data_IF_715979369841
#
_entry.id   IF_715979369841
#
_cell.length_a   1.000
_cell.length_b   1.000
_cell.length_c   1.000
_cell.angle_alpha   90.00
_cell.angle_beta   90.00
_cell.angle_gamma   90.00
#
_symmetry.space_group_name_H-M   'P 1'
#
loop_
_entity.id
_entity.type
_entity.pdbx_description
1 polymer ?
#
# COMPACT_ATOMS: atom_id res chain seq x y z
N UNK A 1 -5.76 -18.29 8.15
CA UNK A 1 -5.56 -17.01 7.65
C UNK A 1 -5.07 -16.17 8.91
N UNK A 2 -3.46 -15.54 9.28
CA UNK A 2 -3.58 -14.74 10.38
C UNK A 2 -2.78 -13.65 9.57
N UNK A 3 -2.81 -12.84 8.83
CA UNK A 3 -2.17 -11.35 7.67
C UNK A 3 -2.65 -10.62 8.38
N UNK A 4 -1.05 -9.75 9.20
CA UNK A 4 -2.26 -8.38 9.69
C UNK A 4 -2.84 -7.26 9.32
N UNK A 5 -3.37 -6.58 9.48
CA UNK A 5 -4.01 -5.39 8.48
C UNK A 5 -2.73 -4.59 8.29
N UNK A 6 -1.94 -3.95 9.44
CA UNK A 6 -1.26 -3.09 9.88
C UNK A 6 0.44 -3.60 9.84
N UNK A 7 1.16 -2.53 9.82
CA UNK A 7 2.90 -3.03 10.62
C UNK A 7 3.77 -2.04 9.46
N UNK A 8 4.41 -1.74 10.89
CA UNK A 8 5.81 -0.83 10.53
C UNK A 8 5.85 -1.47 9.09
N UNK A 9 6.52 -0.44 8.60
CA UNK A 9 6.99 -0.68 6.87
C UNK A 9 8.37 0.31 6.60
N UNK A 10 9.40 -0.03 6.41
CA UNK A 10 10.69 1.13 6.23
C UNK A 10 10.59 1.56 5.00
N UNK A 11 10.86 3.19 5.34
CA UNK A 11 10.40 3.96 3.79
C UNK A 11 11.53 3.94 2.68
N UNK A 12 12.44 2.87 3.12
CA UNK A 12 13.01 2.39 1.69
C UNK A 12 13.11 0.71 1.05
N UNK A 13 11.65 0.24 1.43
CA UNK A 13 11.69 -1.28 1.60
C UNK A 13 11.40 -1.27 0.37
N UNK A 14 11.74 -2.98 -0.31
CA UNK A 14 12.10 -3.08 -1.81
C UNK A 14 11.14 -4.14 -1.87
N UNK A 15 10.69 -5.00 -2.94
CA UNK A 15 9.72 -5.51 -3.17
C UNK A 15 11.00 -6.96 -3.21
N UNK A 16 10.66 -7.53 -2.49
CA UNK A 16 11.91 -8.98 -2.48
C UNK A 16 10.97 -10.46 -2.65
N UNK A 17 11.27 -11.20 -3.65
CA UNK A 17 10.44 -12.13 -3.57
C UNK A 17 10.23 -13.37 -1.71
N UNK A 18 10.83 -13.16 -1.12
CA UNK A 18 10.89 -13.92 -0.04
C UNK A 18 10.03 -13.41 0.70
N UNK A 19 9.18 -11.99 0.58
CA UNK A 19 8.30 -11.53 1.77
C UNK A 19 7.00 -12.85 2.03
N UNK A 20 6.87 -13.40 1.09
CA UNK A 20 5.98 -14.16 1.56
C UNK A 20 5.27 -15.11 2.92
N UNK A 21 6.40 -14.53 4.04
CA UNK A 21 5.93 -15.28 5.30
C UNK A 21 5.48 -14.10 6.23
N UNK A 22 4.55 -14.59 7.15
CA UNK A 22 4.40 -13.70 8.58
C UNK A 22 4.66 -12.53 8.27
N UNK A 23 5.46 -11.71 8.12
CA UNK A 23 5.22 -9.98 8.23
C UNK A 23 4.91 -9.23 7.15
N UNK A 24 4.08 -9.99 6.26
CA UNK A 24 2.70 -9.61 5.04
C UNK A 24 1.95 -8.45 6.18
N UNK A 25 1.59 -7.02 6.01
CA UNK A 25 0.68 -6.28 6.02
C UNK A 25 0.37 -5.67 4.87
N UNK A 26 -1.22 -5.29 4.56
CA UNK A 26 -1.47 -4.97 3.93
C UNK A 26 -0.97 -3.79 3.08
N UNK A 27 -0.42 -2.87 4.43
CA UNK A 27 -0.03 -1.56 3.63
C UNK A 27 1.65 -1.81 3.38
N UNK A 28 2.10 -2.65 3.99
CA UNK A 28 3.61 -3.18 2.78
C UNK A 28 3.23 -3.40 1.45
N UNK A 29 2.32 -4.68 1.12
CA UNK A 29 2.24 -4.90 -0.21
C UNK A 29 1.76 -3.81 -0.89
N UNK A 30 0.71 -2.70 -0.31
CA UNK A 30 0.77 -1.42 -0.81
C UNK A 30 1.52 -0.89 -1.37
N UNK A 31 2.58 -0.37 -0.33
CA UNK A 31 4.02 1.14 -0.38
C UNK A 31 4.79 0.29 -1.43
N UNK A 32 5.06 -1.02 -1.30
CA UNK A 32 6.33 -2.04 -1.91
C UNK A 32 5.71 -1.93 -3.20
N UNK A 33 4.30 -2.93 -3.94
CA UNK A 33 4.09 -3.16 -5.09
C UNK A 33 2.86 -2.08 -5.41
N UNK A 34 1.81 -2.24 -4.84
CA UNK A 34 0.48 -1.66 -5.63
C UNK A 34 0.69 -0.13 -5.58
N UNK A 35 1.05 0.40 -5.25
CA UNK A 35 1.37 2.08 -5.27
C UNK A 35 2.04 2.30 -6.59
N UNK A 36 2.54 1.70 -7.45
CA UNK A 36 3.32 1.43 -8.26
C UNK A 36 2.44 1.21 -9.93
N UNK A 37 1.41 0.46 -9.65
CA UNK A 37 0.19 0.03 -10.51
C UNK A 37 0.06 1.51 -11.62
N UNK A 38 -0.24 2.56 -10.59
CA UNK A 38 -0.46 3.66 -11.72
C UNK A 38 0.74 4.12 -12.70
N UNK A 39 2.19 3.58 -12.47
CA UNK A 39 3.00 4.49 -13.21
C UNK A 39 3.36 3.40 -14.53
N UNK A 40 2.42 2.28 -14.78
CA UNK A 40 2.35 0.85 -15.76
C UNK A 40 1.67 0.98 -16.05
N UNK A 41 0.81 2.31 -16.65
CA UNK A 41 -0.40 2.26 -17.23
C UNK A 41 -0.77 3.25 -18.70
N UNK A 42 -1.14 2.62 -19.96
CA UNK A 42 -0.87 3.41 -21.05
C UNK A 42 -1.42 3.82 -21.73
N UNK A 43 -2.97 4.04 -21.35
CA UNK A 43 -3.78 4.68 -21.88
C UNK A 43 -4.34 6.23 -20.76
N UNK A 44 -4.67 7.12 -21.40
CA UNK A 44 -5.31 8.35 -20.65
C UNK A 44 -6.50 7.89 -19.56
N UNK A 45 -7.29 7.33 -20.04
CA UNK A 45 -8.18 6.87 -18.58
C UNK A 45 -7.95 5.86 -17.78
N UNK A 46 -7.09 5.06 -18.45
CA UNK A 46 -6.19 3.93 -17.48
C UNK A 46 -5.50 4.52 -16.23
N UNK A 47 -4.56 5.73 -16.89
CA UNK A 47 -3.99 6.71 -15.95
C UNK A 47 -4.99 7.61 -14.82
N UNK A 48 -5.79 8.20 -15.19
CA UNK A 48 -6.77 8.58 -14.66
C UNK A 48 -7.49 8.19 -13.86
N UNK A 49 -8.09 6.62 -13.77
CA UNK A 49 -8.19 5.35 -12.88
C UNK A 49 -7.31 5.29 -11.83
N UNK A 50 -6.90 5.00 -12.21
CA UNK A 50 -5.24 4.66 -11.36
C UNK A 50 -4.98 5.51 -10.37
N UNK A 51 -4.61 6.65 -10.36
CA UNK A 51 -4.28 8.23 -10.17
C UNK A 51 -5.73 8.52 -8.93
N UNK A 52 -6.99 8.16 -8.79
CA UNK A 52 -7.84 8.27 -8.14
C UNK A 52 -8.34 7.03 -6.92
N UNK A 53 -7.80 6.15 -7.92
CA UNK A 53 -7.74 4.49 -6.95
C UNK A 53 -6.27 4.62 -5.97
N UNK A 54 -5.18 5.06 -6.45
CA UNK A 54 -3.86 5.62 -5.65
C UNK A 54 -4.12 6.56 -4.19
N UNK A 55 -5.34 7.75 -4.78
CA UNK A 55 -5.01 8.86 -3.75
C UNK A 55 -6.28 8.08 -2.79
N UNK A 56 -7.23 7.21 -2.82
CA UNK A 56 -8.14 6.85 -2.20
C UNK A 56 -7.39 5.73 -1.20
N UNK A 57 -6.33 5.17 -1.76
CA UNK A 57 -5.40 3.79 -0.66
C UNK A 57 -4.73 4.67 -0.16
N UNK A 58 -4.05 5.76 -0.44
CA UNK A 58 -3.09 6.53 0.51
C UNK A 58 -3.93 7.02 1.98
N UNK A 59 -4.84 7.70 1.39
CA UNK A 59 -5.85 8.44 2.25
C UNK A 59 -6.66 7.16 3.09
N UNK A 60 -6.72 6.03 2.78
CA UNK A 60 -7.22 5.38 3.73
C UNK A 60 -5.85 4.63 4.59
N UNK A 61 -4.88 4.33 4.27
CA UNK A 61 -3.73 3.67 4.90
C UNK A 61 -3.35 4.87 5.89
N UNK A 62 -3.24 5.96 5.22
CA UNK A 62 -3.07 6.91 6.47
C UNK A 62 -4.10 7.46 7.76
N UNK A 63 -5.04 7.47 7.53
CA UNK A 63 -6.29 7.43 8.50
C UNK A 63 -6.26 6.31 9.05
N UNK A 64 -5.24 4.91 8.48
CA UNK A 64 -5.47 3.53 9.43
C UNK A 64 -4.45 3.48 10.46
N UNK A 65 -2.83 4.68 9.93
CA UNK A 65 -1.85 4.84 10.77
C UNK A 65 -2.38 5.74 12.07
N UNK A 66 -3.18 6.90 11.55
CA UNK A 66 -3.60 7.39 12.81
C UNK A 66 -4.39 6.36 13.73
N UNK A 67 -5.40 5.87 13.59
CA UNK A 67 -6.49 4.82 14.15
C UNK A 67 -5.40 3.75 15.24
N UNK A 68 -4.34 2.91 14.38
CA UNK A 68 -3.92 2.14 15.09
C UNK A 68 -2.92 3.16 16.34
N UNK A 69 -2.37 4.06 15.58
CA UNK A 69 -1.83 5.16 16.74
C UNK A 69 -2.32 5.98 17.86
N UNK A 70 -3.77 5.76 17.81
CA UNK A 70 -4.38 6.15 18.87
C UNK A 70 -4.40 7.88 18.87
N UNK A 71 -4.55 8.30 17.47
CA UNK A 71 -4.32 9.74 17.24
C UNK A 71 -5.65 10.48 16.35
N UNK A 72 -6.59 9.78 15.90
CA UNK A 72 -7.44 9.76 15.54
C UNK A 72 -8.67 8.43 15.41
#
# INVERSE_FOLDING_TARGET
MNQKLWGEVAPDAIATREQRNSNHSAVAEFKVKLSKVKDRLHTASARAIAQERHEYMENFFTRLELEVRGEK
#
